data_IF_059988825881
#
_entry.id   IF_059988825881
#
_cell.length_a   1.000
_cell.length_b   1.000
_cell.length_c   1.000
_cell.angle_alpha   90.00
_cell.angle_beta   90.00
_cell.angle_gamma   90.00
#
_symmetry.space_group_name_H-M   'P 1'
#
loop_
_entity.id
_entity.type
_entity.pdbx_description
1 polymer ?
#
# COMPACT_ATOMS: atom_id res chain seq x y z
N UNK A 1 21.22 23.86 38.54
CA UNK A 1 20.65 21.75 38.80
C UNK A 1 20.32 22.31 40.73
N UNK A 2 19.77 22.38 41.51
CA UNK A 2 19.12 23.23 42.51
C UNK A 2 19.10 21.99 43.59
N UNK A 3 19.82 22.42 44.61
CA UNK A 3 19.76 21.37 46.15
C UNK A 3 19.25 22.20 46.85
N UNK A 4 17.67 21.49 47.66
CA UNK A 4 16.88 22.00 48.37
C UNK A 4 17.10 21.35 49.65
N UNK A 5 16.87 22.20 51.14
CA UNK A 5 16.95 21.53 52.37
C UNK A 5 15.71 21.78 52.80
N UNK A 6 15.11 20.98 53.04
CA UNK A 6 13.82 20.80 53.90
C UNK A 6 13.92 21.24 55.43
N UNK A 7 13.10 22.37 56.10
CA UNK A 7 12.52 23.03 56.98
C UNK A 7 11.95 22.27 57.97
N UNK A 8 12.40 22.24 59.37
CA UNK A 8 11.99 21.64 60.38
C UNK A 8 10.80 21.65 60.59
N UNK A 9 9.73 21.11 60.73
CA UNK A 9 7.90 21.91 61.22
C UNK A 9 8.25 21.85 62.56
N UNK A 10 7.60 22.46 63.22
CA UNK A 10 7.43 22.66 64.84
C UNK A 10 6.59 21.59 65.32
N UNK A 11 6.68 20.69 65.55
CA UNK A 11 6.16 19.45 65.78
C UNK A 11 5.82 19.06 67.74
N UNK A 12 5.21 20.10 68.13
CA UNK A 12 5.18 19.47 69.93
C UNK A 12 4.19 18.37 70.12
N UNK A 13 5.11 17.37 69.78
CA UNK A 13 3.85 15.93 70.31
C UNK A 13 4.52 14.84 69.95
N UNK A 14 4.52 13.55 70.17
CA UNK A 14 5.07 12.17 70.02
C UNK A 14 4.79 11.86 68.49
N UNK A 15 4.23 12.50 67.96
CA UNK A 15 3.96 11.85 66.08
C UNK A 15 5.14 12.24 65.56
N UNK A 16 4.91 11.40 64.34
CA UNK A 16 5.66 11.56 63.41
C UNK A 16 6.34 13.07 63.29
N UNK A 17 7.43 13.78 62.84
CA UNK A 17 8.03 14.51 62.11
C UNK A 17 8.01 14.98 61.05
N UNK A 18 6.60 15.25 60.68
CA UNK A 18 6.68 16.12 59.36
C UNK A 18 7.64 16.77 58.75
N UNK A 19 8.58 16.58 58.38
CA UNK A 19 9.52 17.88 57.38
C UNK A 19 8.72 18.00 56.14
N UNK A 20 8.33 19.21 55.74
CA UNK A 20 7.98 20.08 54.39
C UNK A 20 8.73 20.93 53.83
N UNK A 21 8.37 21.27 52.76
CA UNK A 21 9.51 22.45 52.01
C UNK A 21 8.97 22.88 50.33
N UNK A 22 8.49 24.05 50.36
CA UNK A 22 7.94 24.26 49.20
C UNK A 22 8.98 24.69 47.77
N UNK A 23 9.10 24.22 46.49
CA UNK A 23 9.57 24.65 45.62
C UNK A 23 9.13 25.07 44.42
N UNK A 24 9.41 26.53 44.00
CA UNK A 24 8.94 26.73 42.36
C UNK A 24 9.18 26.04 41.55
N UNK A 25 8.66 25.98 40.30
CA UNK A 25 9.37 25.15 39.50
C UNK A 25 9.06 26.39 38.13
N UNK A 26 9.47 27.22 37.56
CA UNK A 26 9.54 28.01 36.32
C UNK A 26 8.36 27.24 35.30
N UNK A 27 7.63 28.10 34.94
CA UNK A 27 6.37 27.87 33.70
C UNK A 27 7.63 27.68 32.24
N UNK A 28 7.37 26.38 32.12
CA UNK A 28 8.10 26.70 30.32
C UNK A 28 9.18 25.98 30.58
N UNK A 29 9.57 25.08 31.47
CA UNK A 29 11.16 24.35 30.84
C UNK A 29 10.51 22.87 30.89
N UNK A 30 10.80 22.42 29.27
CA UNK A 30 10.60 20.78 28.86
C UNK A 30 11.65 19.94 29.39
N UNK A 31 12.81 20.29 30.08
CA UNK A 31 13.93 19.91 30.58
C UNK A 31 13.59 19.08 31.60
N UNK A 32 13.68 17.84 31.67
CA UNK A 32 13.71 16.47 33.11
C UNK A 32 14.46 17.46 34.45
N UNK A 33 13.70 18.09 34.95
CA UNK A 33 14.52 18.85 36.14
C UNK A 33 14.29 18.08 37.60
N UNK A 34 15.66 17.17 37.69
CA UNK A 34 16.08 16.54 39.20
C UNK A 34 16.08 17.18 40.16
N UNK A 35 15.35 16.93 40.94
CA UNK A 35 15.63 17.57 42.22
C UNK A 35 16.28 16.77 43.15
N UNK A 36 17.20 17.49 44.10
CA UNK A 36 18.00 16.56 44.84
C UNK A 36 17.45 17.19 46.58
N UNK A 37 16.95 16.61 46.93
CA UNK A 37 16.52 16.84 48.42
C UNK A 37 17.38 16.37 49.37
N UNK A 38 18.16 17.11 50.22
CA UNK A 38 18.79 17.22 51.60
C UNK A 38 17.86 16.90 53.09
N UNK A 39 17.93 15.21 53.12
CA UNK A 39 17.24 15.69 55.01
C UNK A 39 18.67 15.75 55.86
N UNK A 40 17.75 15.83 57.07
CA UNK A 40 18.53 16.53 58.18
C UNK A 40 19.16 15.14 58.55
N UNK A 41 20.57 15.06 59.54
CA UNK A 41 20.99 13.80 59.92
C UNK A 41 19.60 13.35 60.96
N UNK A 42 20.02 12.04 60.90
CA UNK A 42 18.99 11.25 61.34
C UNK A 42 17.53 10.96 60.85
N UNK A 43 17.73 11.27 59.77
CA UNK A 43 16.18 11.05 58.87
C UNK A 43 16.52 9.13 58.93
N UNK A 44 15.47 8.73 58.77
CA UNK A 44 15.49 7.10 58.03
C UNK A 44 15.90 7.02 56.85
N UNK A 45 16.75 5.85 56.69
CA UNK A 45 16.92 5.36 55.11
C UNK A 45 15.87 5.10 54.12
N UNK A 46 14.53 5.00 54.55
CA UNK A 46 13.44 5.71 53.99
C UNK A 46 12.60 6.50 54.23
N UNK A 47 11.92 7.55 53.26
CA UNK A 47 11.33 8.31 53.52
C UNK A 47 9.70 8.61 52.14
N UNK A 48 9.12 8.63 52.85
CA UNK A 48 7.97 9.17 51.55
C UNK A 48 7.67 9.99 51.59
N UNK A 49 7.61 10.35 49.93
CA UNK A 49 7.31 12.17 49.85
C UNK A 49 6.32 12.37 49.22
N UNK A 50 5.47 13.35 49.78
CA UNK A 50 4.38 13.55 49.61
C UNK A 50 4.24 15.13 47.96
N UNK A 51 3.85 14.86 47.13
CA UNK A 51 4.15 15.77 46.40
C UNK A 51 2.63 16.61 45.86
N UNK A 52 2.63 18.00 46.15
CA UNK A 52 1.69 18.76 46.28
C UNK A 52 1.85 19.61 45.22
N UNK A 53 0.58 20.70 44.12
CA UNK A 53 0.91 21.31 43.38
C UNK A 53 0.07 22.54 44.19
N UNK A 54 1.14 23.61 44.96
CA UNK A 54 0.04 24.55 45.22
C UNK A 54 -0.07 24.67 46.89
N UNK A 55 -0.74 25.05 47.61
CA UNK A 55 -1.08 24.94 49.11
C UNK A 55 -0.81 23.74 49.65
N UNK A 56 -0.17 23.30 50.50
CA UNK A 56 -0.53 21.67 51.09
C UNK A 56 -2.09 21.60 51.47
N UNK A 57 -2.68 20.40 51.19
CA UNK A 57 -3.94 20.29 51.91
C UNK A 57 -3.37 18.60 51.80
N UNK A 58 -3.78 17.63 52.51
CA UNK A 58 -3.92 16.24 52.58
C UNK A 58 -4.84 15.87 51.57
N UNK A 59 -5.91 16.81 50.94
CA UNK A 59 -6.79 15.79 49.46
C UNK A 59 -6.32 16.70 48.79
N UNK A 60 -5.13 17.23 48.52
CA UNK A 60 -4.20 17.71 47.20
C UNK A 60 -3.08 16.65 46.93
N UNK A 61 -2.81 15.74 47.48
CA UNK A 61 -1.48 15.06 47.36
C UNK A 61 -1.67 14.02 45.99
N UNK A 62 -0.87 14.48 45.17
CA UNK A 62 -1.33 14.15 43.59
C UNK A 62 -0.30 12.38 43.42
N UNK A 63 0.70 12.62 44.41
CA UNK A 63 1.71 11.51 44.50
C UNK A 63 2.35 11.04 45.66
N UNK A 64 2.63 10.13 45.93
CA UNK A 64 2.95 9.44 47.16
C UNK A 64 3.88 8.21 46.81
N UNK A 65 5.38 8.42 47.05
CA UNK A 65 6.55 7.39 47.00
C UNK A 65 7.38 7.47 47.54
N UNK A 66 8.09 6.36 48.01
CA UNK A 66 8.92 5.58 49.24
C UNK A 66 10.30 5.69 48.30
N UNK A 67 11.55 6.94 48.77
CA UNK A 67 12.57 6.53 48.75
C UNK A 67 13.52 6.37 49.09
N UNK A 68 14.92 5.53 48.78
CA UNK A 68 15.75 5.04 49.69
C UNK A 68 16.48 6.67 49.65
N UNK A 69 17.15 7.30 50.59
CA UNK A 69 18.05 7.86 50.96
C UNK A 69 19.42 7.46 50.49
N UNK A 70 20.34 8.09 50.05
CA UNK A 70 21.45 8.05 49.51
C UNK A 70 22.35 9.24 49.87
N UNK A 71 23.21 9.01 51.20
CA UNK A 71 23.89 10.23 52.41
C UNK A 71 23.50 11.06 52.92
N UNK A 72 22.00 10.99 52.84
CA UNK A 72 20.50 11.40 53.41
C UNK A 72 20.21 12.30 52.10
N UNK A 73 20.56 11.85 50.73
CA UNK A 73 19.96 12.66 49.87
C UNK A 73 19.04 11.50 48.99
N UNK A 74 17.57 12.80 48.39
CA UNK A 74 16.86 12.14 47.86
C UNK A 74 16.71 12.68 46.31
N UNK A 75 17.02 11.68 45.44
CA UNK A 75 16.77 12.28 44.25
C UNK A 75 15.65 12.43 43.14
N UNK A 76 14.54 13.26 42.78
CA UNK A 76 12.98 13.31 42.73
C UNK A 76 13.15 13.75 41.01
N UNK A 77 13.51 13.29 40.23
CA UNK A 77 12.82 13.86 38.82
C UNK A 77 11.45 14.54 38.54
N UNK A 78 11.51 15.63 38.37
CA UNK A 78 10.34 16.40 38.06
C UNK A 78 9.85 16.75 36.40
N UNK A 79 8.87 16.13 35.44
CA UNK A 79 8.89 16.42 34.91
C UNK A 79 8.08 17.37 34.23
N UNK A 80 8.13 18.63 33.23
CA UNK A 80 7.09 19.50 32.38
C UNK A 80 6.89 19.46 30.98
N UNK A 81 6.29 19.15 30.11
CA UNK A 81 4.52 19.31 30.81
C UNK A 81 4.13 18.30 31.50
N UNK A 82 3.58 17.78 32.10
CA UNK A 82 2.70 17.28 32.86
C UNK A 82 1.78 16.46 31.65
N UNK A 83 2.05 15.81 31.00
CA UNK A 83 1.09 14.58 29.98
C UNK A 83 1.67 13.71 31.02
N UNK A 84 0.40 12.48 30.92
CA UNK A 84 0.80 11.18 31.37
C UNK A 84 1.50 10.44 30.53
N UNK A 85 2.49 10.55 30.32
CA UNK A 85 3.65 9.70 29.77
C UNK A 85 3.74 8.03 30.88
N UNK A 86 2.95 7.11 30.19
CA UNK A 86 3.22 6.12 29.93
C UNK A 86 3.85 4.95 31.46
N UNK A 87 3.18 4.10 31.73
CA UNK A 87 3.67 3.12 33.29
C UNK A 87 4.54 2.21 32.39
N UNK A 88 5.31 2.76 33.71
CA UNK A 88 6.81 1.22 33.40
C UNK A 88 5.90 -0.11 34.17
N UNK A 89 5.82 -1.24 33.40
CA UNK A 89 5.18 -2.39 33.30
C UNK A 89 6.00 -2.77 34.93
N UNK A 90 5.06 -3.68 35.72
CA UNK A 90 5.53 -4.95 36.18
C UNK A 90 3.68 -5.46 36.43
N UNK A 91 4.26 -7.31 36.56
CA UNK A 91 3.08 -8.13 36.67
C UNK A 91 1.49 -7.47 36.44
N UNK A 92 1.48 -8.72 35.47
CA UNK A 92 0.02 -8.89 35.22
C UNK A 92 -1.39 -8.37 35.24
N UNK A 93 -1.83 -8.08 34.60
CA UNK A 93 -3.58 -7.97 34.15
C UNK A 93 -3.33 -6.57 32.79
N UNK A 94 -3.77 -7.05 31.27
CA UNK A 94 -3.48 -6.58 30.52
C UNK A 94 -4.84 -5.48 30.06
N UNK A 95 -5.08 -4.22 30.75
CA UNK A 95 -6.41 -3.45 31.26
C UNK A 95 -5.82 -2.44 29.64
N UNK A 96 -6.26 -2.76 28.34
CA UNK A 96 -6.29 -1.66 27.70
C UNK A 96 -7.46 -0.16 27.95
N UNK A 97 -6.82 0.57 28.65
CA UNK A 97 -7.50 2.23 28.46
C UNK A 97 -6.78 2.79 27.04
N UNK A 98 -7.70 2.74 26.77
CA UNK A 98 -7.84 3.62 25.65
C UNK A 98 -7.11 5.14 25.99
N UNK A 99 -5.72 5.70 25.73
CA UNK A 99 -5.22 6.97 26.05
C UNK A 99 -6.18 7.62 25.31
N UNK A 100 -6.31 9.05 26.06
CA UNK A 100 -7.31 10.60 25.31
C UNK A 100 -5.67 11.06 24.57
N UNK A 101 -6.14 10.49 23.08
CA UNK A 101 -4.82 11.02 22.04
C UNK A 101 -5.76 12.65 21.96
N UNK A 102 -4.42 13.63 22.14
CA UNK A 102 -4.61 15.18 21.73
C UNK A 102 -5.40 15.50 20.67
N UNK A 103 -6.51 15.86 20.37
CA UNK A 103 -7.26 16.14 19.66
C UNK A 103 -6.73 16.99 18.38
N UNK A 104 -5.40 17.70 18.67
CA UNK A 104 -4.72 18.82 17.76
C UNK A 104 -3.69 17.78 17.02
N UNK A 105 -2.73 16.90 18.10
CA UNK A 105 -1.95 15.72 17.08
C UNK A 105 -2.94 14.92 16.27
N UNK A 106 -4.46 14.36 16.36
CA UNK A 106 -5.16 13.70 15.79
C UNK A 106 -5.50 14.72 14.40
N UNK A 107 -5.42 15.58 14.54
CA UNK A 107 -5.38 16.79 13.49
C UNK A 107 -4.19 16.66 12.63
N UNK A 108 -3.29 16.70 12.97
CA UNK A 108 -2.09 16.58 12.08
C UNK A 108 -2.24 15.54 11.11
N UNK A 109 -1.81 14.72 11.92
CA UNK A 109 -1.75 13.31 11.57
C UNK A 109 -2.82 13.18 10.16
N UNK A 110 -4.30 13.66 11.00
CA UNK A 110 -5.39 13.72 10.02
C UNK A 110 -4.87 14.65 8.02
N UNK A 111 -4.45 15.88 8.33
CA UNK A 111 -4.74 16.49 7.41
C UNK A 111 -2.93 16.11 6.73
N UNK A 112 -2.19 15.89 6.90
CA UNK A 112 -0.91 15.21 6.39
C UNK A 112 -1.57 13.86 6.30
N UNK A 113 -1.71 12.70 6.53
CA UNK A 113 -1.99 11.41 5.98
C UNK A 113 -3.11 11.17 5.05
N UNK A 114 -4.41 11.92 5.27
CA UNK A 114 -5.91 12.20 4.22
C UNK A 114 -5.34 12.33 3.61
N UNK A 115 -4.46 13.32 2.50
CA UNK A 115 -4.33 13.65 1.11
C UNK A 115 -3.37 12.82 0.82
N UNK A 116 -2.64 12.38 1.50
CA UNK A 116 -1.18 10.84 0.37
C UNK A 116 -2.34 9.75 0.04
N UNK A 117 -3.13 9.63 1.29
CA UNK A 117 -4.25 8.36 1.23
C UNK A 117 -5.33 8.39 0.14
N UNK A 118 -5.76 9.54 -0.28
CA UNK A 118 -6.68 10.32 -1.52
C UNK A 118 -5.71 10.16 -2.64
N UNK A 119 -4.50 10.81 -2.45
CA UNK A 119 -3.83 10.80 -3.87
C UNK A 119 -3.30 9.55 -4.12
N UNK A 120 -2.87 8.30 -3.36
CA UNK A 120 -2.97 7.11 -3.67
C UNK A 120 -3.79 6.43 -4.21
N UNK A 121 -4.93 6.62 -3.35
CA UNK A 121 -6.55 5.93 -4.27
C UNK A 121 -6.75 6.32 -5.17
N UNK A 122 -6.43 7.59 -5.64
CA UNK A 122 -6.98 8.40 -6.86
C UNK A 122 -6.15 8.32 -8.05
N UNK A 123 -4.74 8.01 -7.66
CA UNK A 123 -3.18 7.56 -8.52
C UNK A 123 -3.76 6.05 -8.78
N UNK A 124 -4.34 5.04 -8.31
CA UNK A 124 -4.64 3.27 -8.46
C UNK A 124 -6.04 3.54 -9.01
N UNK A 125 -6.52 4.43 -8.62
CA UNK A 125 -7.83 4.24 -9.82
C UNK A 125 -7.68 4.85 -11.21
N UNK A 126 -6.91 5.92 -11.18
CA UNK A 126 -6.60 6.19 -12.97
C UNK A 126 -5.19 5.17 -13.00
N UNK A 127 -4.66 4.75 -12.82
CA UNK A 127 -3.78 3.13 -12.91
C UNK A 127 -4.80 2.48 -13.74
N UNK A 128 -5.81 1.82 -12.68
CA UNK A 128 -6.45 0.54 -13.06
C UNK A 128 -7.34 0.82 -14.00
N UNK A 129 -7.76 2.36 -14.48
CA UNK A 129 -8.59 2.40 -15.34
C UNK A 129 -7.92 3.11 -16.89
N UNK A 130 -7.03 3.27 -16.77
CA UNK A 130 -6.58 3.64 -18.22
C UNK A 130 -5.04 3.40 -18.58
N UNK A 131 -4.43 2.87 -17.39
CA UNK A 131 -2.67 2.54 -18.04
C UNK A 131 -2.34 1.39 -18.21
N UNK A 132 -3.00 0.15 -17.11
CA UNK A 132 -2.84 -1.00 -17.03
C UNK A 132 -3.61 -1.95 -16.34
N UNK A 133 -4.16 -3.07 -17.11
CA UNK A 133 -5.11 -4.14 -16.72
C UNK A 133 -4.19 -5.39 -16.64
N UNK A 134 -4.47 -6.26 -15.48
CA UNK A 134 -3.90 -7.62 -15.36
C UNK A 134 -5.41 -8.72 -15.62
N UNK A 135 -4.58 -9.67 -16.10
CA UNK A 135 -5.74 -10.77 -16.57
C UNK A 135 -4.83 -12.02 -16.44
N UNK A 136 -5.83 -12.85 -16.25
CA UNK A 136 -5.13 -14.66 -16.40
C UNK A 136 -5.83 -15.05 -17.37
N UNK A 137 -5.17 -16.12 -18.17
CA UNK A 137 -5.10 -16.62 -19.50
C UNK A 137 -6.02 -17.91 -18.90
N UNK A 138 -7.02 -18.48 -19.13
CA UNK A 138 -7.72 -20.09 -19.17
C UNK A 138 -7.49 -20.74 -20.00
N UNK A 139 -7.01 -20.16 -21.26
CA UNK A 139 -7.16 -21.13 -22.30
C UNK A 139 -5.64 -21.15 -23.10
N UNK A 140 -5.23 -22.05 -24.08
CA UNK A 140 -4.50 -22.76 -24.47
C UNK A 140 -4.29 -21.85 -26.47
N UNK A 141 -5.38 -20.96 -26.94
CA UNK A 141 -5.44 -20.92 -27.81
C UNK A 141 -4.03 -19.81 -28.18
N UNK A 142 -3.16 -19.23 -26.98
CA UNK A 142 -2.02 -18.69 -27.33
C UNK A 142 -0.57 -19.42 -27.37
N UNK A 143 -0.96 -20.15 -26.71
CA UNK A 143 0.33 -21.39 -26.42
C UNK A 143 1.32 -21.34 -27.54
N UNK A 144 2.52 -21.42 -26.18
CA UNK A 144 4.46 -21.13 -27.46
C UNK A 144 4.20 -19.74 -27.42
N UNK A 145 3.48 -18.94 -27.34
CA UNK A 145 3.47 -17.28 -27.00
C UNK A 145 3.57 -17.00 -25.58
N UNK A 146 1.80 -17.17 -25.07
CA UNK A 146 1.36 -17.32 -23.81
C UNK A 146 0.61 -18.21 -23.50
N UNK A 147 1.17 -18.74 -21.81
CA UNK A 147 1.26 -20.15 -21.73
C UNK A 147 -0.42 -19.98 -20.72
N UNK A 148 -1.45 -21.08 -21.30
CA UNK A 148 -2.57 -21.22 -19.77
C UNK A 148 -1.89 -21.42 -18.51
N UNK A 149 -2.72 -20.75 -17.82
CA UNK A 149 -1.96 -20.18 -16.49
C UNK A 149 -1.51 -19.13 -16.25
N UNK A 150 -0.86 -18.03 -17.45
CA UNK A 150 -0.22 -17.02 -17.29
C UNK A 150 -1.08 -15.84 -16.51
N UNK A 151 -0.30 -14.74 -15.90
CA UNK A 151 -1.25 -13.64 -15.56
C UNK A 151 0.01 -12.45 -16.98
N UNK A 152 -1.07 -11.96 -17.89
CA UNK A 152 -0.53 -10.76 -18.92
C UNK A 152 -0.86 -9.63 -18.45
N UNK A 153 -0.40 -8.17 -17.89
CA UNK A 153 -0.33 -7.28 -18.04
C UNK A 153 -0.60 -6.58 -19.50
N UNK A 154 -1.51 -5.78 -19.88
CA UNK A 154 -2.12 -5.13 -20.64
C UNK A 154 -1.84 -3.73 -20.74
N UNK A 155 -1.44 -3.26 -21.99
CA UNK A 155 -1.00 -1.58 -22.19
C UNK A 155 -2.38 -0.77 -22.37
N UNK A 156 -3.04 0.10 -21.82
CA UNK A 156 -4.68 0.30 -22.78
C UNK A 156 -4.39 1.70 -22.89
N UNK A 157 -3.42 2.62 -22.78
CA UNK A 157 -3.36 3.87 -23.10
C UNK A 157 -3.37 4.24 -24.48
N UNK A 158 -2.50 3.42 -25.11
CA UNK A 158 -2.53 3.65 -26.25
C UNK A 158 -3.76 3.71 -27.97
N UNK A 159 -4.44 2.95 -26.72
CA UNK A 159 -5.80 2.43 -27.56
C UNK A 159 -7.00 3.31 -26.99
N UNK A 160 -7.13 3.56 -26.21
CA UNK A 160 -8.16 4.25 -25.02
C UNK A 160 -8.27 5.73 -25.19
N UNK A 161 -6.98 6.10 -24.43
CA UNK A 161 -6.57 7.77 -24.85
C UNK A 161 -6.04 8.10 -26.02
N UNK A 162 -4.99 7.47 -26.58
CA UNK A 162 -4.34 8.23 -27.83
C UNK A 162 -5.17 8.08 -29.46
N UNK A 163 -6.43 7.25 -28.64
CA UNK A 163 -6.38 6.75 -30.32
C UNK A 163 -5.69 5.79 -31.12
N UNK A 164 -4.65 5.16 -30.99
CA UNK A 164 -3.77 4.36 -31.70
C UNK A 164 -4.56 2.94 -32.13
N UNK A 165 -4.19 3.01 -33.83
CA UNK A 165 -4.89 1.75 -34.09
C UNK A 165 -4.04 0.43 -33.59
N UNK A 166 -4.29 -0.79 -33.55
CA UNK A 166 -3.33 -2.41 -33.88
C UNK A 166 -2.51 -1.98 -34.56
N UNK A 167 -1.71 -2.60 -34.87
CA UNK A 167 -1.03 -2.91 -36.13
C UNK A 167 -0.79 -4.58 -36.26
N UNK A 168 -0.85 -4.87 -37.54
CA UNK A 168 -0.64 -6.04 -37.46
C UNK A 168 0.11 -6.90 -36.91
N UNK A 169 0.53 -8.19 -36.38
CA UNK A 169 1.42 -8.77 -35.56
C UNK A 169 1.29 -8.64 -33.74
N UNK A 170 0.62 -7.22 -33.17
CA UNK A 170 0.24 -6.85 -31.97
C UNK A 170 -0.69 -7.96 -31.50
N UNK A 171 -0.67 -8.52 -30.53
CA UNK A 171 -1.65 -9.31 -29.57
C UNK A 171 -2.18 -8.64 -28.58
N UNK A 172 -3.63 -8.42 -28.84
CA UNK A 172 -4.46 -7.25 -28.06
C UNK A 172 -5.31 -7.98 -27.29
N UNK A 173 -5.69 -7.63 -26.15
CA UNK A 173 -6.75 -8.08 -25.06
C UNK A 173 -7.97 -7.07 -25.57
N UNK A 174 -9.61 -7.84 -25.86
CA UNK A 174 -10.65 -7.11 -26.47
C UNK A 174 -12.02 -7.92 -25.78
N UNK A 175 -13.22 -7.00 -25.76
CA UNK A 175 -14.18 -8.13 -25.44
C UNK A 175 -14.66 -8.60 -26.72
N UNK A 176 -15.26 -10.05 -26.46
CA UNK A 176 -15.69 -10.45 -27.46
C UNK A 176 -17.10 -10.13 -28.26
N UNK A 177 -17.57 -9.93 -29.81
CA UNK A 177 -18.32 -9.40 -29.77
C UNK A 177 -20.02 -9.68 -30.03
N UNK A 178 -19.95 -10.83 -29.35
CA UNK A 178 -21.24 -11.80 -29.18
C UNK A 178 -21.45 -11.60 -27.48
N UNK A 179 -21.14 -10.43 -27.45
CA UNK A 179 -21.23 -10.25 -25.60
C UNK A 179 -21.20 -11.65 -24.51
N UNK A 180 -20.07 -12.01 -25.07
CA UNK A 180 -19.03 -13.16 -23.90
C UNK A 180 -18.68 -12.21 -22.51
N UNK A 181 -19.12 -12.09 -21.25
CA UNK A 181 -18.28 -11.89 -20.30
C UNK A 181 -16.55 -11.63 -20.03
N UNK A 182 -16.13 -12.97 -20.60
CA UNK A 182 -14.80 -13.35 -20.76
C UNK A 182 -13.99 -12.09 -21.59
N UNK A 183 -12.69 -11.97 -20.96
CA UNK A 183 -11.57 -11.36 -21.76
C UNK A 183 -10.91 -12.53 -22.80
N UNK A 184 -11.08 -11.90 -23.66
CA UNK A 184 -10.45 -12.29 -25.07
C UNK A 184 -8.88 -11.61 -25.55
N UNK A 185 -7.82 -12.50 -25.78
CA UNK A 185 -6.10 -12.42 -26.17
C UNK A 185 -6.19 -13.38 -27.80
N UNK A 186 -5.46 -12.52 -28.74
CA UNK A 186 -5.59 -13.05 -29.91
C UNK A 186 -4.72 -12.04 -30.87
N UNK A 187 -3.89 -12.53 -31.77
CA UNK A 187 -2.66 -11.53 -32.43
C UNK A 187 -3.60 -11.01 -33.67
N UNK A 188 -3.06 -9.84 -33.93
CA UNK A 188 -3.81 -8.88 -35.36
C UNK A 188 -3.37 -9.84 -36.30
N UNK A 189 -4.10 -10.35 -37.15
CA UNK A 189 -3.40 -11.02 -38.84
C UNK A 189 -4.02 -9.85 -39.44
N UNK A 190 -5.04 -9.33 -39.67
CA UNK A 190 -5.20 -8.20 -40.69
C UNK A 190 -5.84 -7.11 -39.88
N UNK A 191 -5.25 -5.72 -40.49
CA UNK A 191 -6.23 -4.74 -39.93
C UNK A 191 -6.90 -3.50 -41.29
N UNK A 192 -7.40 -3.13 -41.08
CA UNK A 192 -8.45 -2.07 -42.10
C UNK A 192 -7.55 -1.79 -43.56
N UNK A 193 -8.26 -2.49 -44.57
CA UNK A 193 -7.40 -2.70 -45.83
C UNK A 193 -7.06 -3.72 -46.20
N UNK A 194 -6.46 -4.46 -45.36
CA UNK A 194 -6.24 -5.97 -45.72
C UNK A 194 -7.12 -7.03 -46.40
N UNK A 195 -6.72 -7.82 -47.21
CA UNK A 195 -7.59 -8.98 -47.73
C UNK A 195 -6.76 -9.93 -46.84
N UNK A 196 -6.90 -10.96 -46.00
CA UNK A 196 -6.29 -11.88 -45.64
C UNK A 196 -6.97 -13.65 -46.15
N UNK A 197 -6.29 -14.36 -46.29
CA UNK A 197 -6.63 -15.57 -46.84
C UNK A 197 -5.32 -16.71 -45.89
N UNK A 198 -6.19 -18.07 -46.20
CA UNK A 198 -5.34 -19.13 -45.90
C UNK A 198 -5.48 -20.10 -46.75
N UNK A 199 -4.09 -20.64 -47.45
CA UNK A 199 -4.01 -21.32 -47.99
C UNK A 199 -2.80 -22.83 -47.93
N UNK A 200 -3.42 -24.04 -48.18
CA UNK A 200 -2.41 -25.10 -47.00
C UNK A 200 -1.81 -24.56 -46.12
N UNK A 201 -2.34 -24.34 -45.00
CA UNK A 201 -2.02 -23.53 -44.00
C UNK A 201 -1.25 -22.47 -44.00
N UNK A 202 -0.86 -21.55 -44.74
CA UNK A 202 0.47 -21.07 -45.02
C UNK A 202 -0.88 -19.12 -44.88
N UNK A 203 -0.56 -18.53 -44.22
CA UNK A 203 -1.53 -17.04 -43.93
C UNK A 203 -0.71 -16.26 -44.69
N UNK A 204 -1.90 -15.91 -45.73
CA UNK A 204 -1.23 -14.65 -47.36
C UNK A 204 -2.19 -13.64 -46.61
N UNK A 205 -1.02 -12.47 -46.45
CA UNK A 205 -1.84 -11.17 -46.32
C UNK A 205 -1.89 -10.46 -47.95
N UNK A 206 -2.51 -9.33 -48.34
CA UNK A 206 -2.68 -8.61 -49.41
C UNK A 206 -1.64 -9.50 -50.71
N UNK A 207 -1.62 -10.98 -51.12
CA UNK A 207 -1.56 -11.81 -51.60
C UNK A 207 -0.22 -11.73 -51.41
N UNK A 208 0.59 -11.49 -50.29
CA UNK A 208 1.56 -12.12 -50.07
C UNK A 208 1.82 -12.49 -48.56
N UNK A 209 2.94 -13.91 -48.79
CA UNK A 209 2.83 -14.97 -47.72
C UNK A 209 3.43 -14.52 -46.09
N UNK A 210 2.74 -14.54 -45.49
CA UNK A 210 3.16 -13.76 -43.39
C UNK A 210 4.33 -14.96 -43.37
N UNK A 211 5.33 -14.41 -43.04
CA UNK A 211 5.88 -14.70 -41.77
C UNK A 211 5.49 -15.21 -40.68
N UNK A 212 5.38 -16.48 -40.01
CA UNK A 212 4.98 -16.84 -38.39
C UNK A 212 6.05 -17.36 -37.55
N UNK A 213 6.81 -17.12 -37.44
CA UNK A 213 7.84 -17.55 -36.37
C UNK A 213 7.66 -18.39 -35.07
N UNK A 214 5.89 -17.67 -34.67
CA UNK A 214 5.49 -17.63 -33.46
C UNK A 214 4.31 -18.87 -33.40
N UNK A 215 4.18 -19.27 -34.75
CA UNK A 215 3.01 -20.49 -34.61
C UNK A 215 3.60 -22.14 -34.48
N UNK A 216 2.98 -22.62 -33.81
CA UNK A 216 3.69 -24.38 -33.17
C UNK A 216 3.99 -24.79 -34.51
N UNK A 217 2.39 -24.74 -35.47
CA UNK A 217 1.75 -25.67 -36.78
C UNK A 217 0.80 -25.22 -37.30
N UNK A 218 0.61 -25.27 -38.55
CA UNK A 218 0.06 -24.48 -39.59
C UNK A 218 -1.55 -24.99 -39.47
N UNK A 219 -2.52 -24.07 -39.57
CA UNK A 219 -3.67 -24.20 -39.72
C UNK A 219 -4.27 -25.54 -40.65
N UNK A 220 -5.36 -25.83 -40.11
CA UNK A 220 -5.56 -27.39 -40.98
C UNK A 220 -6.78 -26.93 -41.87
N UNK A 221 -7.59 -25.51 -41.63
CA UNK A 221 -8.37 -24.63 -42.84
C UNK A 221 -8.13 -23.60 -43.43
N UNK A 222 -7.87 -23.37 -45.23
CA UNK A 222 -7.98 -22.91 -45.98
C UNK A 222 -8.83 -22.27 -45.48
N UNK A 223 -9.30 -20.87 -45.45
CA UNK A 223 -10.39 -19.85 -45.74
C UNK A 223 -9.92 -18.58 -46.70
N UNK A 224 -10.88 -17.37 -46.57
CA UNK A 224 -11.33 -16.12 -47.41
C UNK A 224 -11.15 -16.74 -48.89
N UNK A 225 -10.46 -15.51 -49.33
CA UNK A 225 -10.08 -13.88 -48.82
C UNK A 225 -11.67 -13.06 -48.62
N UNK A 226 -10.95 -12.65 -46.67
CA UNK A 226 -11.34 -12.11 -46.29
C UNK A 226 -11.43 -10.64 -46.34
N UNK A 227 -12.12 -9.42 -46.93
CA UNK A 227 -11.27 -8.24 -46.85
C UNK A 227 -11.60 -7.59 -45.32
N UNK A 228 -10.78 -6.58 -45.18
CA UNK A 228 -10.92 -6.25 -43.25
C UNK A 228 -11.76 -4.70 -44.01
N UNK A 229 -12.76 -4.29 -43.59
CA UNK A 229 -12.92 -2.95 -43.82
C UNK A 229 -12.29 -1.68 -42.26
N UNK A 230 -12.69 -0.46 -42.81
CA UNK A 230 -12.15 0.36 -41.72
C UNK A 230 -12.92 0.28 -40.26
N UNK A 231 -12.52 0.44 -38.89
CA UNK A 231 -12.99 -0.12 -37.74
C UNK A 231 -12.96 -1.68 -37.57
N UNK A 232 -12.46 -2.49 -39.12
CA UNK A 232 -12.70 -3.93 -37.98
C UNK A 232 -10.65 -4.27 -38.07
N UNK A 233 -11.18 -5.67 -37.57
CA UNK A 233 -9.78 -6.51 -37.75
C UNK A 233 -9.89 -8.12 -37.68
N UNK A 234 -8.97 -8.62 -38.28
CA UNK A 234 -8.87 -10.11 -38.42
C UNK A 234 -7.97 -10.38 -37.28
N UNK A 235 -8.07 -11.31 -36.29
CA UNK A 235 -7.54 -11.79 -35.50
C UNK A 235 -7.31 -13.27 -35.58
N UNK A 236 -6.19 -13.78 -34.88
CA UNK A 236 -5.90 -15.36 -35.15
C UNK A 236 -5.27 -15.55 -33.57
N UNK A 237 -5.27 -17.13 -32.89
CA UNK A 237 -4.44 -17.54 -31.61
C UNK A 237 -3.69 -18.08 -32.75
N UNK A 238 -2.37 -17.83 -31.88
CA UNK A 238 -0.95 -18.09 -32.54
C UNK A 238 -1.21 -19.97 -32.05
N UNK A 239 -2.05 -20.70 -31.83
CA UNK A 239 -2.36 -21.81 -31.38
C UNK A 239 -3.27 -22.58 -32.69
N UNK A 240 -2.82 -22.21 -33.65
CA UNK A 240 -3.92 -21.66 -35.35
C UNK A 240 -4.39 -23.05 -35.09
N UNK A 241 -4.23 -24.51 -34.61
CA UNK A 241 -5.01 -25.71 -34.53
C UNK A 241 -6.09 -25.84 -33.57
N UNK A 242 -6.00 -25.17 -32.24
CA UNK A 242 -6.90 -24.89 -31.22
C UNK A 242 -7.15 -23.38 -30.87
N UNK A 243 -7.70 -22.52 -31.50
CA UNK A 243 -8.23 -21.16 -31.11
C UNK A 243 -9.17 -21.13 -31.98
N UNK A 244 -10.51 -20.63 -30.96
CA UNK A 244 -11.78 -20.18 -31.44
C UNK A 244 -11.32 -18.37 -31.68
N UNK A 245 -11.47 -17.79 -32.99
CA UNK A 245 -10.99 -16.40 -33.61
C UNK A 245 -11.86 -15.95 -34.92
N UNK A 246 -11.17 -15.01 -35.44
CA UNK A 246 -11.75 -14.49 -36.56
C UNK A 246 -12.09 -15.73 -37.71
N UNK A 247 -11.46 -16.74 -38.09
CA UNK A 247 -12.31 -17.69 -38.86
C UNK A 247 -13.29 -18.56 -38.83
N UNK A 248 -14.18 -18.13 -37.13
CA UNK A 248 -15.46 -18.89 -37.01
C UNK A 248 -16.15 -17.42 -36.51
N UNK A 249 -16.13 -16.40 -35.65
CA UNK A 249 -16.89 -15.59 -35.55
C UNK A 249 -16.84 -14.34 -36.43
N UNK A 250 -16.20 -14.26 -37.32
CA UNK A 250 -15.45 -13.09 -38.52
C UNK A 250 -14.89 -11.94 -37.80
N UNK A 251 -15.09 -10.93 -38.06
CA UNK A 251 -14.28 -9.53 -37.92
C UNK A 251 -14.56 -9.35 -36.59
N UNK A 252 -13.51 -8.54 -36.02
CA UNK A 252 -13.44 -7.94 -34.89
C UNK A 252 -13.50 -6.26 -34.49
N UNK A 253 -14.69 -5.72 -34.02
CA UNK A 253 -14.55 -4.48 -34.35
C UNK A 253 -13.54 -3.50 -33.52
N UNK A 254 -13.87 -2.23 -33.57
CA UNK A 254 -12.46 -1.60 -33.36
C UNK A 254 -12.07 -1.52 -31.78
N UNK A 255 -13.97 -1.10 -31.88
CA UNK A 255 -14.22 -0.47 -30.38
C UNK A 255 -14.37 -1.84 -29.28
N UNK A 256 -14.21 -2.76 -29.63
CA UNK A 256 -13.77 -4.18 -28.76
C UNK A 256 -12.72 -3.86 -28.10
N UNK A 257 -11.33 -3.44 -28.92
CA UNK A 257 -10.09 -3.40 -28.12
C UNK A 257 -9.61 -2.89 -26.99
N UNK A 258 -9.68 -3.60 -26.16
CA UNK A 258 -9.11 -2.84 -25.19
C UNK A 258 -7.30 -2.48 -24.49
N UNK A 259 -6.61 -2.93 -24.95
CA UNK A 259 -5.17 -3.24 -24.49
C UNK A 259 -4.55 -3.97 -25.59
N UNK A 260 -3.36 -3.58 -25.49
CA UNK A 260 -2.32 -4.20 -26.47
C UNK A 260 -1.32 -5.31 -24.70
N UNK A 261 -1.15 -5.98 -25.25
CA UNK A 261 -0.42 -7.49 -24.55
C UNK A 261 1.15 -7.16 -23.75
N UNK A 262 1.25 -6.40 -23.02
CA UNK A 262 2.69 -6.15 -23.13
C UNK A 262 3.61 -7.20 -22.46
N UNK A 263 3.44 -7.85 -21.06
CA UNK A 263 4.20 -8.30 -20.75
C UNK A 263 3.84 -9.52 -19.46
N UNK A 264 4.07 -10.53 -20.18
CA UNK A 264 3.76 -12.10 -18.80
C UNK A 264 4.23 -11.82 -17.31
N UNK A 265 3.48 -11.64 -16.40
CA UNK A 265 4.24 -11.22 -14.83
C UNK A 265 3.99 -12.05 -13.95
N UNK A 266 3.18 -13.64 -14.27
CA UNK A 266 2.89 -14.62 -13.36
C UNK A 266 3.03 -15.79 -14.38
N UNK A 267 3.37 -17.15 -13.81
CA UNK A 267 4.84 -17.39 -12.90
C UNK A 267 5.83 -16.67 -13.16
N UNK A 268 6.27 -16.17 -12.26
CA UNK A 268 8.01 -15.98 -12.39
C UNK A 268 8.77 -16.15 -13.19
N UNK A 269 8.85 -18.05 -13.33
CA UNK A 269 9.41 -18.62 -14.12
C UNK A 269 9.47 -18.21 -15.65
N UNK A 270 8.18 -17.79 -15.95
CA UNK A 270 7.89 -17.42 -17.13
C UNK A 270 7.62 -15.98 -17.89
N UNK A 271 8.24 -15.31 -16.78
CA UNK A 271 8.41 -13.92 -16.57
C UNK A 271 9.30 -12.88 -17.70
N UNK A 272 7.98 -12.41 -19.25
CA UNK A 272 8.64 -12.16 -19.96
C UNK A 272 8.10 -10.93 -21.14
N UNK A 273 8.64 -10.33 -21.54
CA UNK A 273 8.07 -9.07 -22.57
C UNK A 273 7.73 -10.00 -23.87
N UNK A 274 6.10 -9.25 -23.74
CA UNK A 274 5.49 -10.27 -24.83
C UNK A 274 5.99 -9.30 -26.19
N UNK A 275 6.60 -9.90 -27.17
CA UNK A 275 7.16 -9.19 -28.39
C UNK A 275 5.73 -8.69 -29.30
N UNK A 276 5.77 -7.86 -29.42
CA UNK A 276 4.73 -7.28 -30.58
C UNK A 276 5.60 -7.05 -31.81
N UNK A 277 5.97 -7.53 -32.87
CA UNK A 277 6.51 -7.31 -34.08
C UNK A 277 5.51 -7.10 -34.81
#
# INVERSE_FOLDING_TARGET
MNLFRLGGGNGNGNGPRLLSGSVKIPAGQDTPSVLRIQFPPGTPERVTLELTRGSFSPADTQRSQDFALDDGVAEVAVFAPWRPTTGILHGHGLRLRLGFVPVKFMHIVLWEWLPIALGALLATLLLRTFAFASFFIPSSSMEDTIMTGDLVLSWNVPFKLLGQDPRRGQIIVFDHPDEDPDMWIKRVAGVPGDVVECHGGQLVVNGEPLDEPYIKAPSYHDFGPVYVPDGYYFVLGDNRQNSFDSRYWGLLPRENIVGRAAFVFWPWSRARVVYNE
#
